data_IF_818177796615
#
_entry.id   IF_818177796615
#
_cell.length_a   1.000
_cell.length_b   1.000
_cell.length_c   1.000
_cell.angle_alpha   90.00
_cell.angle_beta   90.00
_cell.angle_gamma   90.00
#
_symmetry.space_group_name_H-M   'P 1'
#
loop_
_entity.id
_entity.type
_entity.pdbx_description
1 polymer ?
#
# COMPACT_ATOMS: atom_id res chain seq x y z
N UNK A 1 14.95 -0.04 6.55
CA UNK A 1 13.40 -0.11 7.39
C UNK A 1 13.80 1.01 8.71
N UNK A 2 15.36 1.78 8.85
CA UNK A 2 15.26 3.11 10.19
C UNK A 2 14.10 3.36 9.68
N UNK A 3 14.35 4.14 8.80
CA UNK A 3 13.25 5.57 8.00
C UNK A 3 11.64 5.19 8.54
N UNK A 4 11.01 3.90 8.45
CA UNK A 4 9.75 3.60 9.02
C UNK A 4 9.84 3.76 10.33
N UNK A 5 10.92 3.77 10.41
CA UNK A 5 10.59 3.68 12.73
C UNK A 5 10.44 4.96 12.82
N UNK A 6 11.52 5.89 12.11
CA UNK A 6 11.43 7.20 12.29
C UNK A 6 10.14 7.98 11.53
N UNK A 7 9.23 7.86 10.92
CA UNK A 7 8.58 8.77 9.91
C UNK A 7 7.19 7.77 9.71
N UNK A 8 7.04 6.70 10.53
CA UNK A 8 5.64 6.77 10.57
C UNK A 8 5.13 6.58 12.27
N UNK A 9 3.78 7.05 11.83
CA UNK A 9 3.07 6.81 12.95
C UNK A 9 1.59 6.49 12.33
N UNK A 10 1.18 6.02 13.13
CA UNK A 10 -0.46 4.75 13.09
C UNK A 10 -1.29 6.27 12.87
N UNK A 11 -1.21 7.64 13.55
CA UNK A 11 -2.42 8.95 13.38
C UNK A 11 -1.78 9.47 11.86
N UNK A 12 -0.85 8.80 10.87
CA UNK A 12 -0.55 9.25 9.64
C UNK A 12 -1.74 8.58 8.88
N UNK A 13 -2.14 7.47 9.00
CA UNK A 13 -3.19 6.83 7.99
C UNK A 13 -4.47 7.43 7.81
N UNK A 14 -5.04 7.67 6.67
CA UNK A 14 -6.48 8.24 6.63
C UNK A 14 -7.09 6.84 5.69
N UNK A 15 -8.49 7.14 5.47
CA UNK A 15 -9.09 6.82 4.27
C UNK A 15 -9.18 7.78 3.10
N UNK A 16 -9.03 7.56 1.94
CA UNK A 16 -9.08 8.46 0.72
C UNK A 16 -10.69 8.66 0.61
N UNK A 17 -10.51 9.96 -0.03
CA UNK A 17 -12.07 10.44 -0.54
C UNK A 17 -12.32 9.92 -2.18
N UNK A 18 -14.13 9.40 -2.04
CA UNK A 18 -14.14 8.27 -3.38
C UNK A 18 -13.56 9.73 -4.26
N UNK A 19 -12.72 10.10 -5.04
CA UNK A 19 -12.89 10.96 -6.63
C UNK A 19 -12.20 10.55 -7.17
N UNK A 20 -12.26 10.77 -8.64
CA UNK A 20 -12.29 10.36 -9.97
C UNK A 20 -10.42 10.41 -9.86
N UNK A 21 -10.03 9.62 -10.55
CA UNK A 21 -8.45 9.07 -10.56
C UNK A 21 -7.56 9.21 -8.94
N UNK A 22 -8.39 9.35 -7.70
CA UNK A 22 -7.29 9.16 -6.41
C UNK A 22 -6.95 7.84 -5.65
N UNK A 23 -6.26 7.21 -6.32
CA UNK A 23 -5.74 5.82 -5.33
C UNK A 23 -5.08 5.91 -3.98
N UNK A 24 -4.08 4.89 -3.55
CA UNK A 24 -3.86 4.96 -2.42
C UNK A 24 -2.85 6.15 -2.92
N UNK A 25 -2.39 6.48 -1.59
CA UNK A 25 -0.82 7.54 -1.81
C UNK A 25 -0.01 7.61 -0.28
N UNK A 26 1.12 8.10 -0.41
CA UNK A 26 2.22 8.17 0.46
C UNK A 26 2.76 9.87 0.24
N UNK A 27 2.36 11.28 1.19
CA UNK A 27 3.43 12.16 1.30
C UNK A 27 4.23 12.12 2.05
N UNK A 28 5.26 12.83 1.69
CA UNK A 28 6.80 13.44 2.13
C UNK A 28 7.03 12.34 2.73
N UNK A 29 6.76 11.02 2.23
CA UNK A 29 7.73 9.65 2.97
C UNK A 29 6.90 9.80 4.44
N UNK A 30 6.24 9.41 4.33
CA UNK A 30 5.45 9.45 5.69
C UNK A 30 4.27 10.13 6.66
N UNK A 31 4.42 11.77 5.88
CA UNK A 31 3.81 12.58 6.84
C UNK A 31 2.30 12.36 6.69
N UNK A 32 1.96 12.09 5.90
CA UNK A 32 0.21 11.29 5.43
C UNK A 32 0.22 10.13 4.63
N UNK A 33 -0.41 9.15 5.07
CA UNK A 33 -0.69 8.23 4.16
C UNK A 33 -2.07 7.50 3.86
N UNK A 34 -2.89 7.75 2.74
CA UNK A 34 -4.06 7.17 2.15
C UNK A 34 -4.37 6.27 2.02
N UNK A 35 -4.96 5.60 2.01
CA UNK A 35 -5.75 4.11 1.61
C UNK A 35 -6.96 4.43 0.91
N UNK A 36 -7.15 3.87 -0.32
CA UNK A 36 -8.33 3.46 -0.90
C UNK A 36 -9.19 2.59 -0.44
N UNK A 37 -9.71 2.17 0.57
CA UNK A 37 -10.40 1.39 1.80
C UNK A 37 -11.34 0.74 0.86
N UNK A 38 -12.03 1.66 -0.17
CA UNK A 38 -13.34 0.85 -0.82
C UNK A 38 -13.83 0.90 -1.97
N UNK A 39 -14.85 -0.04 -2.29
CA UNK A 39 -15.26 -0.17 -3.89
C UNK A 39 -15.30 1.65 -4.21
N UNK A 40 -15.08 1.92 -5.76
CA UNK A 40 -15.45 3.48 -6.03
C UNK A 40 -17.21 3.12 -6.32
N UNK A 41 -17.76 1.87 -6.77
CA UNK A 41 -18.44 2.08 -7.26
C UNK A 41 -20.27 1.73 -6.15
N UNK A 42 -21.03 1.83 -6.47
CA UNK A 42 -22.30 2.13 -5.25
C UNK A 42 -22.27 0.95 -4.34
N UNK A 43 -21.71 0.38 -4.75
CA UNK A 43 -21.69 -1.06 -3.57
C UNK A 43 -20.77 -0.70 -2.21
N UNK A 44 -19.74 0.38 -2.32
CA UNK A 44 -19.03 1.16 -1.20
C UNK A 44 -18.23 -0.49 -0.59
N UNK A 45 -18.11 -1.24 -1.28
CA UNK A 45 -17.48 -2.39 -0.31
C UNK A 45 -16.04 -2.66 -0.18
N UNK A 46 -15.69 -3.04 1.38
CA UNK A 46 -14.50 -2.87 1.66
C UNK A 46 -13.51 -3.88 0.66
N UNK A 47 -12.51 -3.61 0.44
CA UNK A 47 -11.53 -4.69 -0.40
C UNK A 47 -10.65 -5.54 0.71
N UNK A 48 -10.83 -6.87 0.43
CA UNK A 48 -10.17 -7.91 1.26
C UNK A 48 -8.74 -7.45 1.84
N UNK A 49 -8.48 -8.17 3.03
CA UNK A 49 -7.52 -7.66 3.63
C UNK A 49 -5.86 -8.19 3.08
N UNK A 50 -6.01 -9.11 2.29
CA UNK A 50 -4.65 -9.49 1.82
C UNK A 50 -4.29 -8.45 0.27
N UNK A 51 -5.31 -8.04 -0.28
CA UNK A 51 -5.01 -6.63 -1.03
C UNK A 51 -4.65 -5.60 -0.46
N UNK A 52 -5.47 -5.38 0.45
CA UNK A 52 -5.02 -3.96 1.51
C UNK A 52 -3.45 -3.89 2.11
N UNK A 53 -3.42 -5.56 2.43
CA UNK A 53 -1.81 -5.61 2.75
C UNK A 53 -0.70 -5.56 1.88
N UNK A 54 -1.31 -5.54 0.58
CA UNK A 54 -0.49 -5.64 -0.71
C UNK A 54 -0.11 -4.02 -0.57
N UNK A 55 -1.15 -3.38 -0.91
CA UNK A 55 -0.70 -1.83 -0.96
C UNK A 55 -0.46 -1.67 0.21
N UNK A 56 -0.67 -1.93 1.54
CA UNK A 56 0.13 -0.99 2.72
C UNK A 56 1.62 -1.08 2.98
N UNK A 57 1.73 -2.66 2.04
CA UNK A 57 3.48 -2.58 2.23
C UNK A 57 4.17 -1.79 0.56
N UNK A 58 3.52 -0.94 0.18
CA UNK A 58 3.84 -0.59 -1.22
C UNK A 58 3.91 0.67 -1.01
N UNK A 59 2.86 1.52 0.16
CA UNK A 59 2.90 2.52 0.61
C UNK A 59 3.78 2.57 1.85
N UNK A 60 4.12 1.79 2.32
CA UNK A 60 5.20 1.55 3.54
C UNK A 60 6.98 1.98 2.81
N UNK A 61 6.55 1.21 1.57
CA UNK A 61 8.18 1.01 0.77
C UNK A 61 8.25 2.49 0.34
N UNK A 62 7.38 3.15 0.03
CA UNK A 62 7.44 4.02 -0.47
C UNK A 62 8.00 5.29 0.80
N UNK A 63 7.84 5.04 2.03
CA UNK A 63 8.01 5.65 2.91
C UNK A 63 9.87 5.35 3.43
N UNK A 64 10.17 3.75 3.50
CA UNK A 64 11.39 3.47 3.60
C UNK A 64 12.21 3.77 2.71
N UNK A 65 11.72 4.63 1.21
CA UNK A 65 12.95 4.55 0.34
C UNK A 65 13.44 6.50 0.27
N UNK A 66 14.66 6.49 -0.32
CA UNK A 66 14.75 7.71 -0.40
C UNK A 66 14.40 8.21 -1.85
N UNK A 67 14.62 7.07 -2.69
CA UNK A 67 13.77 7.50 -3.77
C UNK A 67 12.33 7.78 -4.08
N UNK A 68 11.94 8.66 -5.11
CA UNK A 68 10.59 8.82 -5.26
C UNK A 68 9.85 7.87 -6.05
N UNK A 69 10.37 6.74 -6.94
CA UNK A 69 9.80 6.21 -7.86
C UNK A 69 10.28 4.75 -7.37
N UNK A 70 9.14 3.66 -8.25
CA UNK A 70 9.44 2.38 -8.00
C UNK A 70 11.05 1.78 -8.23
N UNK A 71 12.19 2.69 -7.64
CA UNK A 71 13.56 2.14 -8.06
C UNK A 71 13.89 0.92 -7.73
N UNK A 72 15.05 0.61 -7.70
CA UNK A 72 15.22 -1.12 -6.81
C UNK A 72 15.84 -1.23 -5.72
N UNK A 73 15.99 0.36 -5.25
CA UNK A 73 15.75 0.47 -3.91
C UNK A 73 14.65 0.34 -3.42
N UNK A 74 13.29 0.86 -4.33
CA UNK A 74 11.94 0.65 -3.37
C UNK A 74 11.78 -1.19 -3.73
N UNK A 75 12.14 -1.40 -4.57
CA UNK A 75 11.67 -2.83 -5.07
C UNK A 75 12.50 -3.77 -3.83
N UNK A 76 13.59 -3.58 -3.44
CA UNK A 76 14.42 -4.07 -2.41
C UNK A 76 13.55 -4.32 -0.61
N UNK A 77 12.80 -2.83 -0.75
CA UNK A 77 12.56 -2.58 0.77
C UNK A 77 11.02 -3.32 0.71
N UNK A 78 9.95 -2.73 -0.51
CA UNK A 78 8.93 -3.54 -0.64
C UNK A 78 9.15 -5.13 -0.29
N UNK A 79 10.02 -6.03 -1.03
CA UNK A 79 10.19 -7.15 -1.05
C UNK A 79 10.06 -7.89 0.54
N UNK A 80 11.07 -6.75 1.30
CA UNK A 80 11.55 -7.07 2.52
C UNK A 80 10.78 -7.19 3.61
N UNK A 81 9.26 -5.95 3.00
CA UNK A 81 8.02 -5.55 3.87
C UNK A 81 7.15 -7.02 3.59
N UNK A 82 6.79 -7.25 2.42
CA UNK A 82 5.99 -8.73 1.76
C UNK A 82 6.25 -9.56 2.37
N UNK A 83 7.64 -9.86 2.24
CA UNK A 83 8.27 -11.59 2.64
C UNK A 83 7.60 -11.59 4.60
N UNK A 84 8.06 -9.91 4.92
CA UNK A 84 7.59 -10.16 6.54
C UNK A 84 6.20 -10.36 6.56
N UNK A 85 5.73 -9.99 5.90
CA UNK A 85 3.98 -9.89 6.18
C UNK A 85 3.55 -11.61 5.86
N UNK A 86 4.12 -12.09 4.96
CA UNK A 86 4.10 -13.39 4.88
C UNK A 86 4.84 -14.51 5.66
N UNK A 87 5.62 -14.30 6.32
CA UNK A 87 6.27 -14.62 7.57
C UNK A 87 5.17 -14.97 8.65
N UNK A 88 4.71 -13.57 8.67
CA UNK A 88 3.34 -13.33 9.96
C UNK A 88 2.08 -13.82 9.76
N UNK A 89 1.94 -14.64 8.32
CA UNK A 89 0.76 -14.78 7.94
C UNK A 89 -0.69 -13.44 7.90
N UNK A 90 0.09 -12.42 7.58
CA UNK A 90 -1.13 -10.87 6.97
C UNK A 90 -0.86 -11.09 5.75
N UNK A 91 -0.25 -11.76 4.79
CA UNK A 91 -0.06 -11.32 3.36
C UNK A 91 -0.05 -13.13 2.72
N UNK A 92 -0.18 -13.42 2.11
CA UNK A 92 -0.32 -14.80 1.08
C UNK A 92 -0.56 -13.87 -0.48
N UNK A 93 0.71 -14.47 -1.10
CA UNK A 93 0.83 -14.15 -2.53
C UNK A 93 -0.18 -15.17 -3.75
N UNK A 94 -0.84 -14.69 -4.43
CA UNK A 94 -1.98 -15.24 -5.15
C UNK A 94 -1.05 -14.38 -6.74
N UNK A 95 -1.35 -15.52 -7.56
CA UNK A 95 -1.60 -15.28 -9.10
C UNK A 95 -2.83 -14.86 -9.51
N UNK A 96 -3.26 -14.11 -9.05
CA UNK A 96 -4.74 -13.15 -9.42
C UNK A 96 -4.36 -11.82 -9.99
N UNK A 97 -5.07 -11.23 -11.01
CA UNK A 97 -5.55 -10.28 -11.03
C UNK A 97 -6.58 -9.28 -10.59
N UNK A 98 -6.31 -8.35 -9.58
CA UNK A 98 -7.47 -7.39 -8.87
C UNK A 98 -7.68 -5.99 -9.27
N UNK A 99 -8.78 -5.50 -9.82
CA UNK A 99 -9.41 -4.32 -9.37
C UNK A 99 -9.02 -3.35 -8.45
N UNK A 100 -8.47 -2.14 -8.54
CA UNK A 100 -8.43 -1.51 -7.18
C UNK A 100 -8.00 0.17 -7.03
N UNK A 101 -9.25 0.32 -6.57
CA UNK A 101 -9.16 1.98 -7.18
C UNK A 101 -9.43 2.75 -8.11
N UNK A 102 -9.28 1.70 -9.58
CA UNK A 102 -9.43 2.31 -10.50
C UNK A 102 -7.93 1.71 -11.62
N UNK A 103 -7.17 1.21 -10.53
CA UNK A 103 -6.20 0.68 -11.46
C UNK A 103 -6.41 -0.80 -11.47
N UNK A 104 -5.54 -1.74 -12.54
CA UNK A 104 -5.48 -3.16 -12.75
C UNK A 104 -4.27 -3.44 -11.84
N UNK A 105 -4.40 -4.25 -10.84
CA UNK A 105 -3.25 -4.90 -9.94
C UNK A 105 -2.88 -5.89 -11.12
N UNK A 106 -1.78 -6.59 -11.20
CA UNK A 106 -1.53 -8.25 -11.36
C UNK A 106 -0.55 -8.47 -10.53
N UNK A 107 -1.38 -9.87 -10.37
CA UNK A 107 -0.19 -11.12 -9.09
C UNK A 107 0.00 -10.41 -7.82
N UNK A 108 -1.32 -10.39 -7.18
CA UNK A 108 -0.86 -9.71 -5.75
C UNK A 108 -0.81 -11.10 -4.61
#
# INVERSE_FOLDING_TARGET
MSRIKERYRSSVISEGVIEEGMTSYTVNKGEKIVFCLRSRDTSSVLYDDNLLFSVAMHELAHVASVSESHSPEFQDNFGLLVGKAVERGSFVHRDQDVDYCGLHLTRI
#
